data_IF_742514252487
#
_entry.id   IF_742514252487
#
_cell.length_a   1.000
_cell.length_b   1.000
_cell.length_c   1.000
_cell.angle_alpha   90.00
_cell.angle_beta   90.00
_cell.angle_gamma   90.00
#
_symmetry.space_group_name_H-M   'P 1'
#
loop_
_entity.id
_entity.type
_entity.pdbx_description
1 polymer ?
#
# COMPACT_ATOMS: atom_id res chain seq x y z
N UNK A 1 15.22 20.85 -2.06
CA UNK A 1 13.34 20.54 -2.10
C UNK A 1 13.05 19.09 -1.73
N UNK A 2 12.69 18.67 -0.91
CA UNK A 2 11.91 17.10 -0.83
C UNK A 2 10.59 17.22 -2.23
N UNK A 3 10.59 16.04 -2.95
CA UNK A 3 9.59 16.52 -4.23
C UNK A 3 8.84 15.06 -3.93
N UNK A 4 8.92 14.30 -3.48
CA UNK A 4 8.48 13.18 -2.86
C UNK A 4 8.93 12.10 -2.08
N UNK A 5 8.06 10.53 -2.60
CA UNK A 5 8.84 9.48 -1.14
C UNK A 5 8.58 8.19 -2.13
N UNK A 6 9.83 7.25 -2.00
CA UNK A 6 9.64 6.11 -2.52
C UNK A 6 10.14 4.93 -1.68
N UNK A 7 8.66 3.91 -1.75
CA UNK A 7 9.13 2.89 -1.18
C UNK A 7 9.24 1.79 -1.85
N UNK A 8 9.71 0.78 -1.50
CA UNK A 8 10.82 -0.49 -1.62
C UNK A 8 10.08 -2.15 -0.99
N UNK A 9 8.83 -2.40 -1.65
CA UNK A 9 8.93 -3.87 -0.91
C UNK A 9 9.65 -5.00 -2.06
N UNK A 10 9.96 -5.88 -1.12
CA UNK A 10 11.02 -6.66 -1.53
C UNK A 10 9.88 -7.91 -1.53
N UNK A 11 9.89 -9.08 -2.72
CA UNK A 11 9.48 -9.90 -2.58
C UNK A 11 10.36 -11.09 -3.41
N UNK A 12 9.64 -12.40 -3.08
CA UNK A 12 10.68 -13.00 -3.76
C UNK A 12 10.23 -13.70 -5.53
N UNK A 13 9.15 -13.12 -5.52
CA UNK A 13 8.53 -13.16 -7.19
C UNK A 13 8.19 -11.98 -7.47
N UNK A 14 8.81 -10.82 -8.25
CA UNK A 14 8.80 -9.41 -8.88
C UNK A 14 7.93 -9.12 -9.86
N UNK A 15 8.06 -9.95 -10.36
CA UNK A 15 7.13 -10.32 -11.63
C UNK A 15 5.75 -10.53 -11.48
N UNK A 16 5.31 -10.88 -10.29
CA UNK A 16 4.18 -11.66 -10.40
C UNK A 16 3.50 -10.20 -9.30
N UNK A 17 3.89 -9.98 -8.55
CA UNK A 17 3.69 -9.04 -7.64
C UNK A 17 3.65 -7.61 -8.83
N UNK A 18 4.62 -7.11 -9.06
CA UNK A 18 4.89 -5.96 -10.36
C UNK A 18 3.20 -6.19 -11.39
N UNK A 19 2.95 -7.32 -11.51
CA UNK A 19 1.71 -7.47 -12.71
C UNK A 19 0.43 -7.24 -11.54
N UNK A 20 -0.04 -7.80 -10.68
CA UNK A 20 -0.58 -7.31 -9.24
C UNK A 20 -0.68 -6.11 -9.52
N UNK A 21 0.39 -5.35 -8.86
CA UNK A 21 0.15 -3.61 -8.59
C UNK A 21 -0.35 -2.87 -10.14
N UNK A 22 -0.42 -3.48 -11.43
CA UNK A 22 -0.57 -2.77 -12.53
C UNK A 22 -1.86 -3.09 -12.90
N UNK A 23 -2.61 -4.07 -13.09
CA UNK A 23 -3.62 -5.00 -13.20
C UNK A 23 -4.67 -5.05 -12.98
N UNK A 24 -4.44 -5.48 -11.15
CA UNK A 24 -5.47 -5.46 -10.17
C UNK A 24 -5.49 -4.17 -9.54
N UNK A 25 -4.81 -3.37 -9.24
CA UNK A 25 -4.69 -2.23 -8.33
C UNK A 25 -4.36 -1.40 -9.27
N UNK A 26 -4.23 -1.43 -10.44
CA UNK A 26 -4.28 -0.20 -11.21
C UNK A 26 -3.90 0.88 -11.29
N UNK A 27 -2.43 0.97 -10.76
CA UNK A 27 -1.80 1.53 -10.10
C UNK A 27 -0.80 2.22 -11.76
N UNK A 28 -0.73 3.78 -12.05
CA UNK A 28 0.15 4.35 -13.29
C UNK A 28 1.50 3.66 -13.01
N UNK A 29 2.10 3.51 -13.60
CA UNK A 29 3.67 2.88 -13.81
C UNK A 29 4.76 3.05 -14.81
N UNK A 30 5.83 3.60 -14.52
CA UNK A 30 6.28 3.53 -15.66
C UNK A 30 7.94 2.29 -15.54
N UNK A 31 8.40 1.99 -16.78
CA UNK A 31 9.41 0.73 -17.19
C UNK A 31 10.47 1.56 -16.89
N UNK A 32 11.25 1.38 -16.34
CA UNK A 32 13.15 1.69 -16.14
C UNK A 32 14.12 1.06 -16.36
N UNK A 33 13.75 0.17 -17.20
CA UNK A 33 14.49 -1.25 -17.79
C UNK A 33 13.76 -2.66 -17.32
N UNK A 34 14.23 -3.31 -18.69
CA UNK A 34 13.94 -5.08 -18.06
C UNK A 34 13.04 -5.21 -17.50
N UNK A 35 11.80 -4.41 -17.32
CA UNK A 35 10.21 -4.86 -16.83
C UNK A 35 9.89 -4.43 -15.62
N UNK A 36 11.43 -3.53 -14.71
CA UNK A 36 11.26 -3.28 -13.95
C UNK A 36 10.81 -1.60 -13.56
N UNK A 37 9.27 -1.90 -12.89
CA UNK A 37 8.32 -0.77 -12.94
C UNK A 37 8.58 -0.12 -11.52
N UNK A 38 8.51 1.24 -11.85
CA UNK A 38 8.38 2.08 -11.07
C UNK A 38 6.42 2.21 -10.50
N UNK A 39 5.97 2.23 -9.67
CA UNK A 39 4.34 2.48 -10.07
C UNK A 39 4.61 3.87 -8.86
N UNK A 40 3.32 4.72 -9.55
CA UNK A 40 2.47 6.05 -9.18
C UNK A 40 1.82 6.10 -8.14
N UNK A 41 1.84 6.21 -6.66
CA UNK A 41 1.07 6.84 -5.69
C UNK A 41 -0.01 7.31 -5.51
N UNK A 42 -1.07 7.24 -5.13
CA UNK A 42 -1.64 8.99 -4.46
C UNK A 42 -0.77 9.68 -3.82
N UNK A 43 -1.04 11.03 -3.15
CA UNK A 43 -0.68 11.48 -2.13
C UNK A 43 -0.03 10.50 -1.25
N UNK A 44 1.35 10.61 -0.70
CA UNK A 44 1.62 10.05 0.55
C UNK A 44 2.04 11.04 1.93
N UNK A 45 1.87 10.35 2.81
CA UNK A 45 2.00 11.05 4.07
C UNK A 45 3.17 9.88 5.08
N UNK A 46 4.18 10.64 5.87
CA UNK A 46 4.63 10.03 6.91
C UNK A 46 4.47 10.03 8.42
N UNK A 47 4.59 9.30 9.31
CA UNK A 47 4.08 9.31 10.74
C UNK A 47 5.14 9.13 11.09
N UNK A 48 5.48 9.52 12.37
CA UNK A 48 6.97 8.91 13.33
C UNK A 48 6.21 8.62 14.76
N UNK A 49 6.62 7.40 15.13
CA UNK A 49 6.12 6.58 16.08
C UNK A 49 7.12 6.05 16.83
N UNK A 50 6.96 6.33 18.50
CA UNK A 50 8.07 6.12 19.61
C UNK A 50 8.23 4.62 19.05
N UNK A 51 9.34 3.96 19.45
CA UNK A 51 9.62 1.91 19.53
C UNK A 51 10.63 2.24 20.35
N UNK A 52 10.90 0.79 20.94
CA UNK A 52 11.63 0.05 21.82
C UNK A 52 12.99 0.02 21.09
N UNK A 53 12.65 -0.85 19.52
CA UNK A 53 13.80 -0.81 17.94
C UNK A 53 13.63 0.04 17.14
N UNK A 54 14.67 0.85 16.73
CA UNK A 54 14.78 1.33 15.47
C UNK A 54 15.08 1.11 14.29
N UNK A 55 15.19 1.46 12.99
CA UNK A 55 15.01 0.43 11.80
C UNK A 55 14.48 -0.13 11.11
N UNK A 56 12.40 0.15 11.49
CA UNK A 56 11.57 -0.87 11.13
C UNK A 56 10.61 0.08 10.56
N UNK A 57 10.21 0.04 9.47
CA UNK A 57 9.36 1.13 8.58
C UNK A 57 8.60 0.41 7.99
N UNK A 58 7.51 0.73 8.46
CA UNK A 58 5.95 -0.23 7.81
C UNK A 58 5.41 0.96 6.66
N UNK A 59 4.44 0.15 5.60
CA UNK A 59 4.41 1.13 4.53
C UNK A 59 2.57 0.38 4.16
N UNK A 60 2.15 1.02 4.15
CA UNK A 60 0.18 1.32 4.06
C UNK A 60 -0.10 1.71 2.65
N UNK A 61 -0.80 1.21 1.86
CA UNK A 61 -1.89 1.99 0.98
C UNK A 61 -3.06 2.29 1.31
N UNK A 62 -3.39 3.89 1.75
CA UNK A 62 -4.62 4.15 1.76
C UNK A 62 -5.97 4.02 1.45
N UNK A 63 -7.07 3.43 1.92
CA UNK A 63 -8.16 3.75 0.63
C UNK A 63 -9.24 5.07 1.58
N UNK A 64 -10.27 5.21 1.07
CA UNK A 64 -11.47 6.16 1.64
C UNK A 64 -12.26 5.15 2.24
N UNK A 65 -12.38 4.38 2.02
CA UNK A 65 -13.86 3.25 2.18
C UNK A 65 -12.85 1.84 2.46
N UNK A 66 -12.68 1.48 3.39
CA UNK A 66 -11.88 0.09 3.21
C UNK A 66 -12.78 -1.03 3.41
N UNK A 67 -14.33 -1.29 3.95
CA UNK A 67 -15.04 -2.18 3.76
C UNK A 67 -15.62 -2.50 1.93
N UNK A 68 -15.70 -1.13 1.15
CA UNK A 68 -15.83 -0.93 0.02
C UNK A 68 -14.69 -1.87 -0.85
N UNK A 69 -13.34 -1.40 -0.36
CA UNK A 69 -12.52 -1.70 -0.81
C UNK A 69 -12.46 -3.68 -0.40
N UNK A 70 -12.31 -3.96 -0.15
CA UNK A 70 -12.43 -5.60 0.84
C UNK A 70 -13.12 -5.90 -0.27
N UNK A 71 -14.67 -5.76 -0.27
CA UNK A 71 -15.86 -6.20 -1.22
C UNK A 71 -15.13 -6.32 -2.68
N UNK A 72 -14.48 -5.62 -3.34
CA UNK A 72 -13.21 -5.21 -4.76
C UNK A 72 -12.72 -6.14 -4.63
N UNK A 73 -12.01 -6.31 -3.66
CA UNK A 73 -11.10 -7.41 -3.56
C UNK A 73 -11.14 -8.77 -3.63
N UNK A 74 -12.41 -9.23 -2.97
CA UNK A 74 -12.87 -10.24 -3.52
C UNK A 74 -13.43 -10.92 -4.56
N UNK A 75 -14.27 -9.46 -4.99
CA UNK A 75 -14.56 -9.80 -6.40
C UNK A 75 -13.44 -10.14 -7.00
N UNK A 76 -12.39 -9.99 -7.11
CA UNK A 76 -11.31 -10.30 -8.11
C UNK A 76 -10.06 -11.18 -7.35
N UNK A 77 -10.39 -12.58 -6.62
CA UNK A 77 -10.19 -13.55 -6.02
C UNK A 77 -9.24 -13.26 -5.16
N UNK A 78 -8.86 -11.43 -4.62
CA UNK A 78 -7.59 -11.47 -3.82
C UNK A 78 -8.25 -11.60 -2.11
N UNK A 79 -7.16 -12.53 -1.41
CA UNK A 79 -7.75 -12.72 -0.04
C UNK A 79 -7.35 -11.31 0.91
N UNK A 80 -8.16 -10.96 1.86
CA UNK A 80 -8.34 -10.11 2.49
C UNK A 80 -8.22 -10.40 4.15
N UNK A 81 -7.36 -10.16 5.32
CA UNK A 81 -7.33 -10.20 6.49
C UNK A 81 -8.69 -9.65 7.15
N UNK A 82 -8.95 -9.68 8.23
CA UNK A 82 -10.02 -8.99 8.79
C UNK A 82 -9.78 -8.05 9.22
N UNK A 83 -10.50 -6.95 8.60
CA UNK A 83 -10.54 -5.29 9.28
C UNK A 83 -10.38 -5.21 10.91
N UNK A 84 -9.66 -4.01 11.41
CA UNK A 84 -9.13 -4.11 12.84
C UNK A 84 -9.12 -2.53 12.59
N UNK A 85 -9.99 -2.37 13.82
CA UNK A 85 -10.86 -0.87 14.11
C UNK A 85 -9.74 -0.40 14.93
N UNK A 86 -8.95 0.54 14.63
CA UNK A 86 -8.30 1.09 15.57
C UNK A 86 -8.02 2.64 15.41
N UNK A 87 -8.04 3.88 16.72
CA UNK A 87 -8.59 5.29 17.27
C UNK A 87 -7.82 5.82 16.23
N UNK A 88 -7.19 5.59 15.32
CA UNK A 88 -6.70 6.37 14.10
C UNK A 88 -6.95 5.95 12.57
N UNK A 89 -7.54 5.28 12.32
CA UNK A 89 -8.29 4.26 11.09
C UNK A 89 -8.68 2.50 11.29
N UNK A 90 -8.93 2.27 10.03
CA UNK A 90 -9.54 0.85 9.65
C UNK A 90 -8.19 0.27 8.99
N UNK A 91 -7.64 -0.81 9.81
CA UNK A 91 -7.03 -1.47 8.71
C UNK A 91 -6.86 -2.87 8.62
N UNK A 92 -6.50 -3.04 7.23
CA UNK A 92 -6.47 -4.29 6.37
C UNK A 92 -5.24 -5.33 6.45
N UNK A 93 -5.47 -6.13 5.73
CA UNK A 93 -4.60 -6.72 4.59
C UNK A 93 -5.03 -7.45 3.49
N UNK A 94 -4.28 -7.13 2.38
CA UNK A 94 -4.44 -8.01 1.17
C UNK A 94 -3.06 -9.02 0.76
N UNK A 95 -3.52 -10.04 0.51
CA UNK A 95 -1.81 -11.00 -0.09
C UNK A 95 -1.88 -10.38 -1.00
N UNK A 96 -0.54 -10.56 -1.44
CA UNK A 96 0.08 -10.56 -2.86
C UNK A 96 0.45 -11.51 -3.27
N UNK A 97 0.66 -12.06 -4.56
CA UNK A 97 0.26 -13.35 -5.31
C UNK A 97 2.04 -13.93 -4.59
N UNK A 98 2.88 -13.66 -4.11
CA UNK A 98 4.16 -13.87 -3.83
C UNK A 98 3.73 -14.74 -2.19
N UNK A 99 2.87 -14.04 -1.80
CA UNK A 99 2.22 -14.56 0.02
C UNK A 99 2.46 -13.64 0.85
N UNK A 100 3.41 -12.41 0.40
CA UNK A 100 3.70 -11.22 1.05
C UNK A 100 2.61 -10.44 1.32
N UNK A 101 2.34 -9.75 2.54
CA UNK A 101 1.08 -9.06 2.90
C UNK A 101 1.55 -7.34 2.67
N UNK A 102 0.36 -6.84 2.12
CA UNK A 102 0.28 -5.70 1.71
C UNK A 102 -0.72 -4.97 2.82
N UNK A 103 -0.45 -3.86 3.85
CA UNK A 103 -1.41 -3.08 4.42
C UNK A 103 -2.00 -2.31 3.61
N UNK A 104 -3.38 -2.20 4.32
CA UNK A 104 -4.49 -1.21 3.81
C UNK A 104 -5.26 -0.61 4.61
N UNK A 105 -5.06 0.66 5.10
CA UNK A 105 -5.81 1.44 5.82
C UNK A 105 -6.99 2.70 5.34
N UNK A 106 -7.93 2.91 6.08
CA UNK A 106 -9.06 3.82 6.06
C UNK A 106 -8.19 4.85 7.20
N UNK A 107 -7.71 6.16 6.91
CA UNK A 107 -7.79 7.03 7.84
C UNK A 107 -8.86 7.83 8.70
N UNK A 108 -8.35 7.95 9.53
CA UNK A 108 -9.71 8.74 10.50
C UNK A 108 -9.31 10.12 11.03
N UNK A 109 -8.27 10.55 10.94
CA UNK A 109 -7.46 11.43 11.21
C UNK A 109 -7.03 12.46 10.05
N UNK A 110 -6.77 13.75 10.33
CA UNK A 110 -6.52 14.44 9.40
C UNK A 110 -5.34 14.16 8.58
N UNK A 111 -5.62 14.70 7.19
CA UNK A 111 -4.34 14.45 6.55
C UNK A 111 -3.54 15.58 6.02
N UNK A 112 -2.61 15.28 6.10
CA UNK A 112 -1.37 16.64 5.68
C UNK A 112 -1.90 17.34 3.94
N UNK A 113 -1.71 18.44 3.67
CA UNK A 113 -1.50 18.85 2.67
C UNK A 113 -0.82 18.04 1.63
N UNK A 114 -0.82 17.36 0.27
CA UNK A 114 -0.29 16.66 -0.26
C UNK A 114 0.90 17.67 -0.89
N UNK A 115 2.12 17.28 -0.63
CA UNK A 115 3.07 17.98 -1.56
C UNK A 115 2.73 18.47 -3.18
N UNK A 116 3.12 19.16 -3.81
CA UNK A 116 3.00 19.51 -4.87
C UNK A 116 3.97 19.60 -5.78
#
# INVERSE_FOLDING_TARGET
>A
MIIGAHSIIYTTNPEVDRAFFRDVLGLPNVDVGHGWLIFGLPPAEVAVHPAEEGEMQEFYLMCDDVEAFVAEMKSRGVVCGPIHNQPWGEITHIALPSGAKLGIYQPRHARPEPMK
#
